data_IF_631709484244
#
_entry.id   IF_631709484244
#
_cell.length_a   1.000
_cell.length_b   1.000
_cell.length_c   1.000
_cell.angle_alpha   90.00
_cell.angle_beta   90.00
_cell.angle_gamma   90.00
#
_symmetry.space_group_name_H-M   'P 1'
#
loop_
_entity.id
_entity.type
_entity.pdbx_description
1 polymer ?
#
# COMPACT_ATOMS: atom_id res chain seq x y z
N UNK A 1 5.40 -16.55 -17.87
CA UNK A 1 4.96 -18.01 -18.37
C UNK A 1 6.22 -18.55 -18.97
N UNK A 2 6.40 -19.78 -18.16
CA UNK A 2 7.46 -20.75 -19.37
C UNK A 2 7.14 -21.38 -20.55
N UNK A 3 7.61 -21.46 -21.75
CA UNK A 3 7.29 -22.56 -22.63
C UNK A 3 7.29 -23.36 -22.59
N UNK A 4 5.72 -23.94 -23.40
CA UNK A 4 5.71 -25.18 -23.16
C UNK A 4 6.86 -26.27 -23.67
N UNK A 5 6.74 -27.50 -22.75
CA UNK A 5 7.52 -28.55 -23.30
C UNK A 5 7.37 -29.88 -24.08
N UNK A 6 7.54 -30.24 -25.02
CA UNK A 6 7.17 -31.52 -26.03
C UNK A 6 8.10 -32.42 -25.88
N UNK A 7 7.75 -33.26 -25.10
CA UNK A 7 8.36 -33.76 -24.24
C UNK A 7 8.83 -34.93 -25.10
N UNK A 8 7.86 -35.61 -26.15
CA UNK A 8 8.50 -36.02 -27.65
C UNK A 8 9.51 -36.04 -28.08
N UNK A 9 10.04 -34.05 -28.48
CA UNK A 9 11.32 -34.19 -28.37
C UNK A 9 12.87 -33.71 -28.25
N UNK A 10 13.00 -34.43 -26.77
CA UNK A 10 13.66 -35.27 -25.89
C UNK A 10 13.73 -36.70 -25.10
N UNK A 11 13.13 -37.46 -26.18
CA UNK A 11 13.35 -39.08 -25.47
C UNK A 11 13.66 -39.65 -27.24
N UNK A 12 14.28 -40.81 -27.04
CA UNK A 12 14.66 -41.46 -27.88
C UNK A 12 14.58 -42.88 -27.59
N UNK A 13 13.86 -43.89 -28.02
CA UNK A 13 14.06 -45.74 -27.76
C UNK A 13 14.26 -45.91 -28.91
N UNK A 14 14.90 -47.18 -28.92
CA UNK A 14 15.51 -48.33 -29.77
C UNK A 14 13.80 -48.75 -30.70
N UNK A 15 13.36 -49.43 -29.36
CA UNK A 15 12.10 -50.57 -30.06
C UNK A 15 10.47 -50.10 -29.64
N UNK A 16 10.61 -48.70 -28.83
CA UNK A 16 9.40 -47.70 -28.98
C UNK A 16 9.15 -46.84 -29.33
N UNK A 17 8.13 -45.85 -29.90
CA UNK A 17 7.95 -44.24 -30.73
C UNK A 17 8.12 -43.07 -28.94
N UNK A 18 8.61 -42.22 -29.07
CA UNK A 18 8.25 -41.05 -28.31
C UNK A 18 6.67 -41.31 -27.89
N UNK A 19 5.51 -40.98 -29.17
CA UNK A 19 4.84 -41.34 -28.57
C UNK A 19 3.83 -42.33 -27.94
N UNK A 20 4.50 -42.86 -27.87
CA UNK A 20 4.28 -44.46 -26.77
C UNK A 20 4.08 -44.34 -25.65
N UNK A 21 5.16 -43.49 -24.87
CA UNK A 21 5.97 -43.17 -23.42
C UNK A 21 5.44 -42.92 -22.62
N UNK A 22 4.94 -43.15 -21.49
CA UNK A 22 4.13 -42.26 -20.88
C UNK A 22 4.97 -41.91 -19.88
N UNK A 23 4.90 -40.69 -19.20
CA UNK A 23 5.38 -39.66 -18.11
C UNK A 23 4.92 -39.58 -16.73
N UNK A 24 5.75 -38.90 -15.79
CA UNK A 24 5.86 -38.51 -14.38
C UNK A 24 6.57 -37.79 -14.30
N UNK A 25 6.19 -36.46 -13.54
CA UNK A 25 6.94 -35.35 -13.09
C UNK A 25 7.15 -35.36 -11.76
N UNK A 26 8.19 -35.06 -10.72
CA UNK A 26 8.10 -34.82 -9.23
C UNK A 26 9.09 -33.24 -9.55
N UNK A 27 8.33 -32.50 -8.79
CA UNK A 27 8.84 -31.14 -8.35
C UNK A 27 9.18 -30.94 -6.85
N UNK A 28 10.08 -30.48 -6.97
CA UNK A 28 11.43 -29.97 -5.54
C UNK A 28 11.46 -28.91 -6.02
N UNK A 29 11.32 -27.97 -4.58
CA UNK A 29 11.55 -26.50 -4.52
C UNK A 29 12.78 -26.30 -3.88
N UNK A 30 13.54 -25.53 -4.50
CA UNK A 30 14.80 -25.01 -4.41
C UNK A 30 15.05 -23.42 -3.48
N UNK A 31 15.86 -23.60 -2.36
CA UNK A 31 15.87 -22.67 -1.95
C UNK A 31 14.35 -22.15 -0.99
N UNK A 32 14.44 -21.16 0.22
CA UNK A 32 13.62 -20.59 0.95
C UNK A 32 13.01 -19.24 0.40
N UNK A 33 11.57 -19.39 -0.13
CA UNK A 33 11.04 -18.39 -1.17
C UNK A 33 10.07 -18.01 -0.29
N UNK A 34 9.34 -16.61 -0.64
CA UNK A 34 8.46 -15.94 -0.05
C UNK A 34 6.99 -16.36 -0.35
N UNK A 35 6.68 -17.28 -1.21
CA UNK A 35 5.51 -17.24 -1.99
C UNK A 35 5.04 -18.76 -1.51
N UNK A 36 3.88 -18.72 -1.13
CA UNK A 36 2.83 -19.90 -0.51
C UNK A 36 2.54 -20.43 -1.87
N UNK A 37 2.77 -21.98 -1.32
CA UNK A 37 2.58 -23.36 -3.33
C UNK A 37 4.27 -23.40 -4.11
N UNK A 38 3.85 -24.52 -4.71
CA UNK A 38 5.07 -25.12 -5.29
C UNK A 38 4.80 -25.09 -6.63
N UNK A 39 5.66 -25.12 -7.54
CA UNK A 39 5.55 -24.85 -9.15
C UNK A 39 4.78 -26.53 -9.34
N UNK A 40 3.83 -26.39 -10.79
CA UNK A 40 3.25 -27.75 -10.36
C UNK A 40 3.34 -27.86 -12.39
N UNK A 41 3.21 -29.19 -12.60
CA UNK A 41 3.31 -29.75 -13.74
C UNK A 41 2.02 -30.15 -14.61
N UNK A 42 1.42 -29.71 -15.58
CA UNK A 42 0.21 -30.10 -16.30
C UNK A 42 0.97 -31.02 -17.70
N UNK A 43 0.79 -32.26 -18.03
CA UNK A 43 0.86 -32.67 -19.02
C UNK A 43 -0.46 -33.40 -19.89
N UNK A 44 -0.31 -32.37 -20.89
CA UNK A 44 -1.55 -33.42 -21.74
C UNK A 44 -1.55 -34.48 -22.71
N UNK A 45 -2.90 -34.90 -23.08
CA UNK A 45 -2.31 -36.32 -24.04
C UNK A 45 -1.67 -35.90 -24.98
N UNK A 46 -1.34 -35.09 -25.47
CA UNK A 46 -0.12 -34.73 -26.32
C UNK A 46 1.43 -34.78 -26.17
N UNK A 47 1.26 -34.83 -25.03
CA UNK A 47 2.51 -34.86 -24.31
C UNK A 47 3.60 -34.15 -24.16
N UNK A 48 2.53 -32.78 -24.42
CA UNK A 48 3.53 -31.25 -24.11
C UNK A 48 2.99 -30.83 -22.67
N UNK A 49 4.07 -30.71 -21.60
CA UNK A 49 4.48 -30.17 -20.43
C UNK A 49 4.43 -28.82 -20.58
N UNK A 50 3.07 -28.67 -19.41
CA UNK A 50 3.28 -26.86 -19.11
C UNK A 50 3.60 -27.24 -17.40
N UNK A 51 4.65 -25.86 -17.48
CA UNK A 51 5.02 -25.43 -16.15
C UNK A 51 3.71 -24.19 -15.26
N UNK A 52 3.07 -24.49 -14.56
CA UNK A 52 2.24 -23.82 -13.94
C UNK A 52 2.68 -23.09 -12.48
N UNK A 53 2.45 -21.56 -12.49
CA UNK A 53 2.86 -21.20 -11.17
C UNK A 53 1.71 -21.27 -10.20
N UNK A 54 1.76 -21.00 -9.24
CA UNK A 54 0.61 -21.43 -7.94
C UNK A 54 -0.35 -19.64 -8.11
N UNK A 55 0.42 -18.50 -7.87
CA UNK A 55 -0.03 -17.01 -8.04
C UNK A 55 0.44 -16.71 -9.10
N UNK A 56 0.29 -15.36 -9.77
CA UNK A 56 0.97 -14.64 -10.58
C UNK A 56 2.53 -13.71 -9.79
N UNK A 57 2.25 -14.24 -8.64
CA UNK A 57 3.12 -13.25 -7.93
C UNK A 57 4.11 -14.13 -7.18
N UNK A 58 4.44 -15.48 -7.75
CA UNK A 58 4.80 -16.66 -7.26
C UNK A 58 6.63 -16.34 -7.89
N UNK A 59 7.60 -16.01 -7.23
CA UNK A 59 9.25 -16.44 -7.91
C UNK A 59 9.62 -17.16 -7.32
N UNK A 60 10.59 -17.93 -7.58
CA UNK A 60 11.55 -18.36 -6.50
C UNK A 60 12.32 -19.87 -7.96
N UNK A 61 12.59 -20.97 -7.41
CA UNK A 61 13.42 -21.71 -8.54
C UNK A 61 12.88 -23.52 -7.80
N UNK A 62 12.36 -24.41 -8.53
CA UNK A 62 12.67 -25.43 -8.67
C UNK A 62 12.77 -26.53 -9.06
N UNK A 63 13.68 -27.28 -9.13
CA UNK A 63 13.96 -28.87 -10.03
C UNK A 63 12.68 -29.54 -10.01
N UNK A 64 12.59 -29.66 -11.35
CA UNK A 64 11.57 -30.77 -12.13
C UNK A 64 12.38 -31.89 -12.80
N UNK A 65 11.92 -33.22 -12.03
CA UNK A 65 12.42 -34.53 -12.38
C UNK A 65 11.48 -34.72 -13.36
N UNK A 66 11.45 -35.49 -14.89
CA UNK A 66 10.79 -35.55 -15.84
C UNK A 66 11.12 -37.46 -15.90
N UNK A 67 10.42 -38.42 -15.54
CA UNK A 67 10.19 -39.90 -15.98
C UNK A 67 9.83 -39.98 -17.12
N UNK A 68 10.13 -41.07 -18.56
CA UNK A 68 9.60 -41.56 -19.24
C UNK A 68 9.88 -42.84 -18.80
N UNK A 69 8.44 -43.74 -19.24
CA UNK A 69 8.27 -45.18 -19.16
C UNK A 69 8.40 -45.94 -20.44
N UNK A 70 8.52 -46.23 -20.99
CA UNK A 70 7.92 -47.29 -22.15
C UNK A 70 6.99 -48.32 -21.72
N UNK A 71 6.65 -49.57 -22.61
CA UNK A 71 5.44 -50.11 -22.50
C UNK A 71 6.14 -51.45 -22.00
N UNK A 72 7.51 -51.80 -21.79
CA UNK A 72 7.66 -52.57 -20.59
C UNK A 72 8.09 -51.84 -19.22
N UNK A 73 7.98 -51.02 -18.83
CA UNK A 73 8.02 -50.67 -17.41
C UNK A 73 9.96 -50.19 -17.30
N UNK A 74 10.37 -49.96 -18.45
CA UNK A 74 11.79 -49.22 -18.42
C UNK A 74 11.97 -47.81 -17.88
N UNK A 75 12.53 -47.18 -17.26
CA UNK A 75 12.26 -45.48 -16.97
C UNK A 75 13.75 -45.45 -17.44
N UNK A 76 13.89 -43.91 -17.72
CA UNK A 76 14.65 -43.29 -17.78
C UNK A 76 14.08 -41.33 -17.39
N UNK A 77 15.37 -41.02 -16.65
CA UNK A 77 14.60 -39.65 -15.86
C UNK A 77 16.15 -38.56 -15.77
N UNK A 78 15.42 -37.57 -16.22
CA UNK A 78 15.62 -36.15 -16.64
C UNK A 78 15.62 -35.02 -15.30
N UNK A 79 16.33 -33.96 -15.07
CA UNK A 79 15.80 -32.70 -14.24
C UNK A 79 16.37 -31.61 -14.89
N UNK A 80 15.32 -30.47 -14.54
CA UNK A 80 15.82 -29.44 -15.04
C UNK A 80 15.34 -28.52 -14.19
N UNK A 81 16.24 -27.06 -13.81
CA UNK A 81 15.69 -26.20 -13.27
C UNK A 81 14.65 -24.72 -13.59
N UNK A 82 13.90 -24.75 -13.12
CA UNK A 82 12.82 -23.75 -13.32
C UNK A 82 13.39 -22.72 -12.45
N UNK A 83 13.16 -21.36 -12.74
CA UNK A 83 13.49 -20.07 -12.08
C UNK A 83 12.48 -19.02 -12.36
N UNK A 84 11.46 -18.86 -11.62
CA UNK A 84 11.08 -17.13 -11.80
C UNK A 84 11.96 -16.20 -10.96
N UNK A 85 12.07 -15.05 -11.53
CA UNK A 85 12.87 -14.02 -11.03
C UNK A 85 11.66 -12.86 -10.31
N UNK A 86 11.88 -12.42 -8.94
CA UNK A 86 11.02 -11.81 -8.41
C UNK A 86 11.09 -10.51 -9.57
N UNK A 87 9.59 -9.69 -8.92
CA UNK A 87 9.75 -8.34 -10.34
C UNK A 87 8.71 -7.81 -9.12
N UNK A 88 9.28 -5.94 -8.47
CA UNK A 88 8.76 -5.76 -8.01
C UNK A 88 7.60 -4.69 -8.35
N UNK A 89 6.55 -5.49 -7.52
CA UNK A 89 4.75 -4.53 -7.43
C UNK A 89 5.13 -2.90 -6.61
N UNK A 90 4.30 -2.40 -6.87
CA UNK A 90 3.60 -1.23 -6.59
C UNK A 90 2.91 -1.22 -5.05
N UNK A 91 3.25 -0.55 -4.29
CA UNK A 91 2.40 -0.37 -3.24
C UNK A 91 0.74 0.00 -3.50
N UNK A 92 0.01 -0.80 -2.79
CA UNK A 92 -1.60 -0.64 -3.94
C UNK A 92 -2.54 0.34 -2.19
N UNK A 93 -2.32 1.29 -2.60
CA UNK A 93 -3.61 2.39 -1.59
C UNK A 93 -4.61 2.97 -1.64
N UNK A 94 -5.35 1.96 -0.74
CA UNK A 94 -6.68 2.32 -0.37
C UNK A 94 -6.74 4.04 -0.40
N UNK A 95 -8.31 4.56 -0.60
CA UNK A 95 -8.77 5.84 -0.21
C UNK A 95 -8.24 6.44 1.14
N UNK A 96 -7.69 7.30 1.31
CA UNK A 96 -7.54 7.72 2.88
C UNK A 96 -8.65 8.58 2.81
N UNK A 97 -9.45 8.66 4.36
CA UNK A 97 -10.43 9.14 4.00
C UNK A 97 -10.36 10.81 4.86
N UNK A 98 -11.24 11.39 4.16
CA UNK A 98 -11.92 13.21 4.63
C UNK A 98 -12.03 13.15 5.63
N UNK A 99 -11.95 14.07 6.44
CA UNK A 99 -12.59 14.46 7.77
C UNK A 99 -13.08 15.54 7.82
N UNK A 100 -14.15 16.08 8.24
CA UNK A 100 -15.04 17.92 8.79
C UNK A 100 -14.89 17.49 10.35
N UNK A 101 -14.43 18.58 11.10
CA UNK A 101 -14.49 19.16 12.12
C UNK A 101 -15.01 20.11 11.92
N UNK A 102 -15.50 21.07 14.23
CA UNK A 102 -15.70 21.99 14.29
C UNK A 102 -14.59 22.68 14.89
N UNK A 103 -14.07 23.85 14.63
CA UNK A 103 -13.23 24.26 15.74
C UNK A 103 -13.25 24.20 16.97
N UNK A 104 -11.89 23.98 17.51
CA UNK A 104 -12.19 23.68 19.09
C UNK A 104 -11.79 22.04 18.99
N UNK A 105 -12.26 21.47 17.88
CA UNK A 105 -11.79 19.78 18.34
C UNK A 105 -10.73 19.83 17.23
N UNK A 106 -10.10 18.32 17.65
CA UNK A 106 -8.90 17.84 16.77
C UNK A 106 -9.39 16.89 15.47
N UNK A 107 -8.64 16.35 14.40
CA UNK A 107 -8.87 15.37 13.37
C UNK A 107 -8.52 13.89 14.34
N UNK A 108 -9.00 13.29 13.94
CA UNK A 108 -8.14 11.67 14.07
C UNK A 108 -7.33 11.33 13.43
N UNK A 109 -6.77 11.03 14.15
CA UNK A 109 -5.30 10.30 13.57
C UNK A 109 -5.67 9.09 12.71
N UNK A 110 -4.70 9.42 11.47
CA UNK A 110 -4.62 8.76 10.78
C UNK A 110 -4.18 7.60 10.01
N UNK A 111 -4.16 6.27 10.35
CA UNK A 111 -3.01 5.03 10.77
C UNK A 111 -2.35 4.91 9.35
N UNK A 112 -2.08 4.99 8.44
CA UNK A 112 -1.57 5.22 6.71
C UNK A 112 -1.38 3.64 7.47
N UNK A 113 -0.90 2.94 7.44
CA UNK A 113 -0.43 1.43 7.65
C UNK A 113 -1.77 0.08 7.16
N UNK A 114 -2.95 0.84 7.76
CA UNK A 114 -4.28 0.61 7.28
C UNK A 114 -4.66 0.43 6.15
N UNK A 115 -4.33 1.19 5.30
CA UNK A 115 -4.82 1.66 4.07
C UNK A 115 -3.83 1.00 2.95
N UNK A 116 -2.72 0.66 2.96
CA UNK A 116 -1.74 0.24 2.42
C UNK A 116 -1.43 -1.35 2.23
N UNK A 117 -0.88 -1.63 0.87
CA UNK A 117 -0.51 -2.88 1.33
C UNK A 117 0.58 -3.22 -0.06
N UNK A 118 1.36 -4.31 -0.05
CA UNK A 118 2.39 -4.50 -0.74
C UNK A 118 2.85 -5.69 -1.07
N UNK A 119 3.04 -6.75 -2.25
CA UNK A 119 3.03 -7.51 -2.11
C UNK A 119 4.06 -8.46 -1.92
N UNK A 120 5.95 -6.88 -2.05
CA UNK A 120 7.23 -7.30 -1.68
C UNK A 120 7.71 -6.71 -0.71
N UNK A 121 7.09 -5.96 -0.09
CA UNK A 121 7.46 -5.75 0.85
C UNK A 121 6.44 -5.43 1.83
N UNK A 122 7.07 -5.47 3.45
CA UNK A 122 6.07 -5.26 4.99
C UNK A 122 5.49 -3.61 5.11
N UNK A 123 4.18 -3.72 5.00
CA UNK A 123 3.60 -2.37 5.44
C UNK A 123 4.57 -1.60 6.09
N UNK A 124 5.27 -1.92 7.17
CA UNK A 124 6.40 -1.17 8.43
C UNK A 124 7.25 -0.58 7.93
N UNK A 125 7.67 -0.96 6.22
CA UNK A 125 8.73 -0.93 5.60
C UNK A 125 8.42 0.02 4.62
N UNK A 126 7.45 0.90 4.21
CA UNK A 126 7.02 1.35 3.83
C UNK A 126 7.61 2.84 4.00
N UNK A 127 7.94 3.71 2.95
CA UNK A 127 7.95 5.14 3.15
C UNK A 127 7.03 6.27 3.22
N UNK A 128 6.03 7.09 3.93
CA UNK A 128 5.68 7.87 3.75
C UNK A 128 6.02 8.95 3.43
N UNK A 129 5.08 10.35 2.60
CA UNK A 129 5.40 11.86 2.65
C UNK A 129 4.06 12.53 1.88
N UNK A 130 4.03 13.13 2.38
CA UNK A 130 2.70 14.30 2.96
C UNK A 130 3.21 15.52 1.89
N UNK A 131 2.08 15.82 1.54
CA UNK A 131 2.17 17.50 0.70
C UNK A 131 0.79 18.20 0.07
N UNK A 132 0.86 19.34 0.06
CA UNK A 132 -0.42 20.33 -0.34
C UNK A 132 -0.38 20.84 1.12
N UNK A 133 -2.19 21.13 1.61
CA UNK A 133 -1.86 22.18 2.77
C UNK A 133 -1.69 23.95 2.68
N UNK A 134 -2.30 24.28 3.46
CA UNK A 134 -1.34 25.92 3.08
C UNK A 134 -1.37 26.42 4.90
N UNK A 135 -2.63 26.42 5.62
CA UNK A 135 -2.72 26.72 6.59
C UNK A 135 -3.07 25.39 8.45
N UNK A 136 -3.03 24.53 7.52
CA UNK A 136 -3.37 22.99 8.33
C UNK A 136 -1.84 22.54 7.89
N UNK A 137 -1.43 21.76 8.89
CA UNK A 137 -0.16 20.94 8.84
C UNK A 137 -0.62 19.41 8.97
N UNK A 138 0.27 18.94 8.57
CA UNK A 138 0.47 17.16 8.55
C UNK A 138 1.69 16.74 9.52
N UNK A 139 1.50 15.91 10.79
CA UNK A 139 2.65 15.48 11.23
C UNK A 139 2.34 13.86 10.98
N UNK A 140 3.53 13.64 10.14
CA UNK A 140 3.66 11.62 10.01
C UNK A 140 4.94 11.68 11.37
N UNK A 141 4.47 10.70 11.79
CA UNK A 141 5.46 9.49 12.30
C UNK A 141 6.11 8.69 11.72
N UNK A 142 7.25 7.55 12.11
CA UNK A 142 8.31 6.81 11.47
C UNK A 142 6.94 5.17 11.52
N UNK A 143 5.99 5.62 12.33
CA UNK A 143 5.28 4.12 11.95
C UNK A 143 4.14 4.34 11.01
N UNK A 144 3.60 5.65 10.63
CA UNK A 144 2.86 5.82 9.55
C UNK A 144 1.25 6.34 10.06
N UNK A 145 1.75 7.34 11.41
CA UNK A 145 0.21 7.59 12.06
C UNK A 145 0.76 9.28 10.85
N UNK A 146 -0.24 9.63 10.68
CA UNK A 146 -0.77 11.01 10.35
C UNK A 146 -1.44 11.69 11.37
N UNK A 147 -1.07 12.62 11.69
CA UNK A 147 -1.94 13.81 12.82
C UNK A 147 -1.85 15.42 12.07
N UNK A 148 -3.53 15.70 11.96
CA UNK A 148 -3.57 17.02 11.24
C UNK A 148 -3.70 17.84 12.26
N UNK A 149 -3.22 19.18 12.40
CA UNK A 149 -2.64 19.70 12.91
C UNK A 149 -3.01 21.29 12.58
N UNK A 150 -3.99 22.20 13.47
CA UNK A 150 -4.43 23.39 13.36
C UNK A 150 -3.81 24.69 13.67
N UNK A 151 -3.40 25.78 13.25
CA UNK A 151 -3.25 26.53 13.49
C UNK A 151 -3.01 27.08 14.92
N UNK A 152 -4.58 27.51 15.13
CA UNK A 152 -4.52 27.57 16.70
C UNK A 152 -6.38 26.84 17.33
N UNK A 153 -6.58 26.50 18.33
CA UNK A 153 -8.16 26.19 18.32
C UNK A 153 -9.17 27.00 17.66
N UNK A 154 -8.92 28.12 17.21
CA UNK A 154 -10.39 28.86 17.07
C UNK A 154 -10.09 28.91 15.24
N UNK A 155 -9.31 28.23 14.85
CA UNK A 155 -8.99 28.07 13.34
C UNK A 155 -10.35 27.58 12.62
N UNK A 156 -10.87 28.39 11.43
CA UNK A 156 -11.80 27.96 10.36
C UNK A 156 -11.39 28.51 9.21
N UNK A 157 -11.50 27.81 8.17
CA UNK A 157 -10.91 28.22 6.62
C UNK A 157 -11.74 27.48 5.83
N UNK A 158 -11.19 27.24 4.47
CA UNK A 158 -11.77 26.45 3.45
C UNK A 158 -11.39 25.48 3.21
N UNK A 159 -11.54 24.63 2.72
CA UNK A 159 -10.88 22.75 2.77
C UNK A 159 -9.56 22.56 2.37
N UNK A 160 -9.26 22.14 2.89
CA UNK A 160 -7.32 21.94 2.46
C UNK A 160 -7.50 20.35 1.88
N UNK A 161 -6.90 20.07 0.47
CA UNK A 161 -6.13 18.75 0.55
C UNK A 161 -4.85 18.66 0.33
N UNK A 162 -4.71 17.31 1.39
CA UNK A 162 -3.24 16.43 0.80
C UNK A 162 -3.14 15.21 0.30
N UNK A 163 -1.84 15.19 -0.27
CA UNK A 163 -1.67 13.97 -0.79
C UNK A 163 -0.54 13.49 -0.25
N UNK A 164 -0.91 12.71 -0.08
CA UNK A 164 -0.37 11.12 1.02
C UNK A 164 0.36 10.45 -0.20
N UNK A 165 1.67 10.11 0.02
CA UNK A 165 2.42 8.98 -0.92
C UNK A 165 2.98 8.64 -0.29
N UNK A 166 2.77 7.33 -0.55
CA UNK A 166 3.60 6.10 -0.22
C UNK A 166 5.11 5.33 -0.80
N UNK A 167 6.11 4.85 -0.71
CA UNK A 167 6.74 4.36 -1.36
C UNK A 167 7.75 3.13 -1.10
N UNK A 168 8.02 2.19 -1.76
CA UNK A 168 8.46 0.82 -1.62
C UNK A 168 9.90 0.74 -1.37
N UNK A 169 10.89 -0.19 -1.06
CA UNK A 169 12.17 -0.55 -0.82
C UNK A 169 12.61 0.61 -2.55
N UNK A 170 12.12 -0.58 -3.30
CA UNK A 170 12.38 -0.08 -5.05
C UNK A 170 12.12 1.36 -5.58
N UNK A 171 11.55 2.09 -4.95
CA UNK A 171 10.94 3.03 -5.45
C UNK A 171 9.63 3.48 -6.14
N UNK A 172 9.14 2.17 -6.46
CA UNK A 172 7.75 2.35 -6.92
C UNK A 172 6.75 3.15 -5.80
N UNK A 173 5.83 4.01 -6.18
CA UNK A 173 5.09 4.93 -5.35
C UNK A 173 3.66 4.86 -5.51
N UNK A 174 2.73 5.21 -4.67
CA UNK A 174 1.16 4.90 -4.39
C UNK A 174 0.82 6.30 -4.05
N UNK A 175 -0.03 7.01 -4.43
CA UNK A 175 -0.90 8.42 -4.06
C UNK A 175 -2.49 8.45 -3.79
N UNK A 176 -2.66 9.07 -2.54
CA UNK A 176 -4.13 8.71 -2.31
C UNK A 176 -4.38 10.40 -1.46
N UNK A 177 -5.45 11.00 -2.33
CA UNK A 177 -5.53 12.35 -1.41
C UNK A 177 -7.36 12.23 -0.55
N UNK A 178 -6.83 13.18 1.00
CA UNK A 178 -8.00 13.26 1.83
C UNK A 178 -8.12 15.02 1.94
N UNK A 179 -9.04 15.35 2.09
CA UNK A 179 -9.72 17.17 2.25
C UNK A 179 -9.98 16.63 4.01
N UNK A 180 -9.70 17.72 4.23
CA UNK A 180 -9.66 18.65 5.40
C UNK A 180 -10.48 19.67 5.94
N UNK A 181 -11.38 19.53 6.56
CA UNK A 181 -11.96 21.12 6.75
C UNK A 181 -12.74 21.26 7.94
N UNK A 182 -12.66 22.26 8.59
CA UNK A 182 -12.84 22.58 9.70
C UNK A 182 -14.10 23.95 9.78
N UNK A 183 -14.97 23.58 10.62
CA UNK A 183 -16.29 24.74 10.53
C UNK A 183 -15.92 26.07 11.64
N UNK A 184 -16.37 26.91 11.49
CA UNK A 184 -17.05 27.92 12.40
C UNK A 184 -17.88 27.64 13.15
N UNK A 185 -17.64 28.14 14.34
CA UNK A 185 -18.77 28.06 15.40
C UNK A 185 -18.57 29.63 16.12
N UNK A 186 -20.25 29.71 16.05
CA UNK A 186 -20.26 31.44 16.85
C UNK A 186 -19.62 31.10 18.15
N UNK A 187 -18.58 32.13 18.50
CA UNK A 187 -18.20 32.28 19.45
C UNK A 187 -19.20 34.16 19.67
N UNK A 188 -18.83 33.62 21.44
CA UNK A 188 -19.63 35.14 22.28
C UNK A 188 -18.41 36.40 21.96
N UNK A 189 -18.77 37.56 21.90
CA UNK A 189 -17.89 38.74 21.97
C UNK A 189 -17.45 38.53 23.68
N UNK A 190 -16.06 38.80 23.78
CA UNK A 190 -15.46 39.59 24.48
C UNK A 190 -14.96 40.72 24.90
N UNK A 191 -14.57 41.51 26.15
CA UNK A 191 -13.73 42.39 25.95
C UNK A 191 -12.42 42.38 26.50
N UNK A 192 -11.96 42.84 25.37
CA UNK A 192 -10.20 42.43 25.53
C UNK A 192 -9.50 43.37 26.68
N UNK A 193 -10.60 44.32 27.02
CA UNK A 193 -9.98 45.61 28.07
C UNK A 193 -11.43 45.64 29.24
N UNK A 194 -11.18 46.05 30.75
CA UNK A 194 -12.05 46.58 31.44
C UNK A 194 -12.02 48.16 30.73
N UNK A 195 -13.93 48.60 31.01
CA UNK A 195 -13.90 50.03 30.54
C UNK A 195 -13.38 50.64 31.62
N UNK A 196 -12.77 51.98 31.60
CA UNK A 196 -12.31 52.03 32.84
C UNK A 196 -13.01 53.16 33.47
N UNK A 197 -13.11 53.04 34.99
CA UNK A 197 -13.61 54.01 35.88
C UNK A 197 -13.74 55.87 35.24
N UNK A 198 -14.23 56.32 35.62
CA UNK A 198 -14.75 57.80 35.46
C UNK A 198 -15.40 58.48 36.60
N UNK A 199 -14.88 59.99 36.82
CA UNK A 199 -15.13 60.12 38.08
C UNK A 199 -15.01 61.72 38.12
N UNK A 200 -16.18 62.54 37.84
CA UNK A 200 -16.11 64.26 37.39
C UNK A 200 -16.61 64.78 38.43
N UNK A 201 -16.74 66.07 38.69
CA UNK A 201 -17.38 66.89 39.72
C UNK A 201 -18.81 67.35 39.35
N UNK A 202 -19.81 67.48 40.21
CA UNK A 202 -21.00 67.98 39.57
C UNK A 202 -21.00 69.24 38.88
N UNK A 203 -22.30 69.14 37.62
CA UNK A 203 -22.09 70.11 36.49
C UNK A 203 -20.81 69.96 35.43
N UNK A 204 -20.13 68.83 35.43
CA UNK A 204 -19.36 68.38 34.44
C UNK A 204 -20.21 67.61 33.47
N UNK A 205 -19.38 67.09 32.56
CA UNK A 205 -19.59 65.52 31.75
C UNK A 205 -18.83 65.02 31.52
N UNK A 206 -19.40 63.63 31.57
CA UNK A 206 -18.15 62.58 31.42
C UNK A 206 -17.83 62.49 29.89
N UNK A 207 -16.46 61.94 29.59
CA UNK A 207 -15.97 61.76 28.64
C UNK A 207 -16.84 60.38 27.42
N UNK A 208 -16.94 60.80 26.19
CA UNK A 208 -17.53 59.89 25.60
C UNK A 208 -16.23 58.34 25.71
N UNK A 209 -17.16 57.40 25.79
CA UNK A 209 -16.17 55.58 25.75
C UNK A 209 -16.85 55.53 24.32
N UNK A 210 -15.38 54.87 23.45
CA UNK A 210 -15.84 54.31 22.06
C UNK A 210 -15.37 52.92 22.66
N UNK A 211 -16.58 52.23 22.45
CA UNK A 211 -16.50 51.15 22.61
C UNK A 211 -16.11 50.00 21.84
N UNK A 212 -15.50 50.69 20.95
CA UNK A 212 -14.88 49.40 19.69
C UNK A 212 -13.96 49.32 19.95
N UNK A 213 -13.20 49.85 21.10
CA UNK A 213 -11.91 50.03 21.24
C UNK A 213 -11.81 48.35 22.69
N UNK A 214 -12.66 48.22 23.08
CA UNK A 214 -12.83 46.82 24.24
C UNK A 214 -13.64 45.96 23.60
N UNK A 215 -14.03 45.83 22.27
CA UNK A 215 -14.40 44.41 22.08
C UNK A 215 -13.82 44.35 20.73
#
# INVERSE_FOLDING_TARGET
QFATIKLDDFIKDVDHKATEMTWETNVVAVGKEQAEGDLSVEIGADRVAKIVLPDPNWYGSADITFTAADKEYATVSTTARFTVKSVNDAPVLKQIPSQTIEEKNTFETINLVDFVSDVDDATETLKWSVSGGKDLKVELDKYGSANIILPNENWSGPAETFTFTVKDSKGAVASSQATFTVKSINDAPEFVESIPDQSIDEKQEFKPIALDKYV
#
